data_IF_109334593891
#
_entry.id   IF_109334593891
#
_cell.length_a   1.000
_cell.length_b   1.000
_cell.length_c   1.000
_cell.angle_alpha   90.00
_cell.angle_beta   90.00
_cell.angle_gamma   90.00
#
_symmetry.space_group_name_H-M   'P 1'
#
loop_
_entity.id
_entity.type
_entity.pdbx_description
1 polymer ?
#
# COMPACT_ATOMS: atom_id res chain seq x y z
N UNK A 1 -3.57 -2.74 11.52
CA UNK A 1 -2.94 -2.14 9.95
C UNK A 1 -2.63 -2.89 9.26
N UNK A 2 -3.03 -4.26 9.16
CA UNK A 2 -2.58 -5.52 8.59
C UNK A 2 -3.83 -5.57 7.93
N UNK A 3 -5.15 -5.31 8.40
CA UNK A 3 -6.52 -5.65 7.85
C UNK A 3 -5.99 -4.54 7.01
N UNK A 4 -5.95 -3.12 7.43
CA UNK A 4 -5.86 -1.89 5.92
C UNK A 4 -5.23 -2.16 5.12
N UNK A 5 -3.94 -3.11 5.19
CA UNK A 5 -3.33 -3.26 3.91
C UNK A 5 -3.94 -4.28 2.93
N UNK A 6 -4.44 -5.29 3.74
CA UNK A 6 -5.44 -6.27 2.96
C UNK A 6 -6.62 -5.87 2.23
N UNK A 7 -7.54 -4.65 2.91
CA UNK A 7 -8.59 -3.86 2.27
C UNK A 7 -8.16 -2.74 1.03
N UNK A 8 -7.16 -2.41 1.23
CA UNK A 8 -6.09 -1.49 0.33
C UNK A 8 -5.67 -2.75 -1.52
N UNK A 9 -5.53 -3.71 -0.90
CA UNK A 9 -4.99 -4.39 -2.06
C UNK A 9 -6.38 -5.04 -2.45
N UNK A 10 -7.49 -5.33 -1.70
CA UNK A 10 -8.53 -5.74 -2.31
C UNK A 10 -9.66 -5.35 -3.13
N UNK A 11 -8.81 -3.73 -3.35
CA UNK A 11 -9.85 -2.89 -4.06
C UNK A 11 -9.31 -2.21 -5.59
N UNK A 12 -7.82 -3.76 -5.59
CA UNK A 12 -7.69 -3.91 -7.10
C UNK A 12 -8.59 -4.81 -8.14
N UNK A 13 -8.84 -5.89 -7.39
CA UNK A 13 -9.86 -7.24 -7.72
C UNK A 13 -11.29 -6.54 -8.16
N UNK A 14 -12.18 -5.48 -7.80
CA UNK A 14 -12.71 -4.90 -8.45
C UNK A 14 -13.02 -3.69 -10.22
N UNK A 15 -11.80 -3.08 -9.61
CA UNK A 15 -11.20 -2.10 -10.03
C UNK A 15 -10.72 -2.96 -11.44
N UNK A 16 -9.97 -4.09 -11.83
CA UNK A 16 -9.49 -4.66 -12.43
C UNK A 16 -10.91 -5.46 -13.22
N UNK A 17 -12.04 -5.56 -12.57
CA UNK A 17 -13.16 -6.33 -12.84
C UNK A 17 -13.77 -5.40 -14.03
N UNK A 18 -13.87 -3.75 -13.25
CA UNK A 18 -14.50 -3.23 -13.89
C UNK A 18 -13.61 -3.08 -15.70
N UNK A 19 -12.35 -2.78 -15.48
CA UNK A 19 -11.25 -2.58 -16.88
C UNK A 19 -11.67 -3.73 -17.58
N UNK A 20 -11.94 -4.56 -17.11
CA UNK A 20 -11.90 -5.66 -17.81
C UNK A 20 -12.98 -6.48 -18.92
N UNK A 21 -13.98 -6.24 -17.81
CA UNK A 21 -15.09 -6.66 -18.35
C UNK A 21 -16.17 -5.66 -18.81
N UNK A 22 -15.61 -4.11 -19.09
CA UNK A 22 -16.53 -3.38 -19.54
C UNK A 22 -15.44 -2.85 -21.09
N UNK A 23 -16.25 -3.63 -22.02
CA UNK A 23 -15.67 -3.24 -23.40
C UNK A 23 -14.93 -4.48 -24.01
N UNK A 24 -14.66 -4.75 -25.44
CA UNK A 24 -14.16 -5.85 -26.02
C UNK A 24 -12.99 -4.95 -26.90
N UNK A 25 -12.12 -4.55 -26.60
CA UNK A 25 -11.00 -4.30 -26.96
C UNK A 25 -9.69 -5.12 -25.85
N UNK A 26 -8.85 -5.47 -27.30
CA UNK A 26 -8.07 -6.31 -26.65
C UNK A 26 -6.80 -5.77 -25.75
N UNK A 27 -6.69 -3.55 -26.15
CA UNK A 27 -6.58 -2.96 -25.55
C UNK A 27 -6.95 -2.47 -24.16
N UNK A 28 -7.79 -2.98 -24.22
CA UNK A 28 -8.07 -2.51 -22.44
C UNK A 28 -7.25 -3.66 -21.64
N UNK A 29 -7.59 -4.86 -21.81
CA UNK A 29 -6.82 -6.04 -20.99
C UNK A 29 -4.76 -5.77 -20.65
N UNK A 30 -4.88 -4.94 -21.89
CA UNK A 30 -3.06 -4.74 -21.81
C UNK A 30 -3.30 -3.53 -20.43
N UNK A 31 -4.23 -2.49 -20.95
CA UNK A 31 -3.75 -1.09 -19.87
C UNK A 31 -4.53 -1.93 -18.35
N UNK A 32 -5.14 -2.99 -18.27
CA UNK A 32 -5.48 -3.54 -17.12
C UNK A 32 -4.19 -4.35 -16.44
N UNK A 33 -3.50 -4.86 -17.34
CA UNK A 33 -2.51 -5.79 -16.78
C UNK A 33 -0.98 -4.21 -16.33
N UNK A 34 -0.98 -3.58 -17.05
CA UNK A 34 -0.06 -2.30 -16.81
C UNK A 34 -0.37 -1.63 -15.33
N UNK A 35 -2.17 -1.24 -15.00
CA UNK A 35 -2.46 -1.19 -13.66
C UNK A 35 -2.09 -1.78 -12.53
N UNK A 36 -2.34 -3.21 -12.65
CA UNK A 36 -2.23 -3.92 -11.99
C UNK A 36 -0.57 -3.91 -11.15
N UNK A 37 0.18 -3.83 -12.25
CA UNK A 37 1.86 -3.76 -12.04
C UNK A 37 2.32 -2.67 -11.21
N UNK A 38 1.74 -1.54 -11.77
CA UNK A 38 1.80 -0.09 -11.25
C UNK A 38 1.26 0.04 -9.92
N UNK A 39 0.22 -0.77 -9.20
CA UNK A 39 -0.31 -0.50 -8.01
C UNK A 39 0.15 -1.41 -7.10
N UNK A 40 0.92 -2.39 -7.99
CA UNK A 40 1.17 -3.53 -7.22
C UNK A 40 2.53 -3.08 -6.33
N UNK A 41 3.23 -2.79 -7.58
CA UNK A 41 4.39 -2.40 -7.15
C UNK A 41 4.63 -1.03 -5.92
N UNK A 42 3.98 -0.10 -6.14
CA UNK A 42 3.55 1.08 -5.79
C UNK A 42 2.55 0.51 -3.54
N UNK A 43 2.32 -0.97 -3.76
CA UNK A 43 2.13 -0.99 -2.56
C UNK A 43 3.01 -2.05 -1.89
N UNK A 44 4.42 -2.54 -2.33
CA UNK A 44 5.29 -3.20 -1.60
C UNK A 44 6.34 -2.19 -0.71
N UNK A 45 5.88 -0.90 -0.70
CA UNK A 45 6.91 -0.58 0.40
C UNK A 45 5.95 -0.08 1.42
N UNK A 46 4.50 0.05 1.22
CA UNK A 46 4.01 0.22 3.04
C UNK A 46 3.53 -1.07 3.25
N UNK A 47 3.75 -2.24 2.40
CA UNK A 47 4.04 -3.60 3.15
C UNK A 47 5.48 -3.65 3.75
N UNK A 48 6.76 -3.10 3.56
CA UNK A 48 7.86 -3.29 4.14
C UNK A 48 8.13 -2.43 5.51
N UNK A 49 7.10 -1.42 5.05
CA UNK A 49 6.83 -0.63 5.94
C UNK A 49 6.15 -0.87 7.25
N UNK A 50 5.25 -1.57 7.42
CA UNK A 50 4.22 -2.37 8.23
C UNK A 50 5.13 -3.32 9.02
N UNK A 51 5.48 -4.41 8.32
CA UNK A 51 6.70 -5.44 9.05
C UNK A 51 7.37 -4.58 9.97
N UNK A 52 8.32 -3.49 9.53
CA UNK A 52 9.61 -2.79 10.46
C UNK A 52 8.77 -2.30 11.34
N UNK A 53 7.44 -1.61 11.39
CA UNK A 53 7.13 -1.50 12.21
C UNK A 53 6.52 -2.56 13.16
N UNK A 54 5.90 -3.81 12.65
CA UNK A 54 5.44 -4.86 13.62
C UNK A 54 6.68 -5.11 14.47
N UNK A 55 7.87 -5.44 13.84
CA UNK A 55 9.18 -5.72 14.42
C UNK A 55 9.56 -4.59 15.56
N UNK A 56 9.45 -3.56 15.58
CA UNK A 56 9.85 -2.94 16.82
C UNK A 56 8.78 -2.65 17.58
N UNK A 57 7.21 -1.94 17.45
CA UNK A 57 6.36 -1.90 18.31
C UNK A 57 5.97 -3.27 19.11
N UNK A 58 5.98 -4.86 18.53
CA UNK A 58 5.08 -5.98 18.66
C UNK A 58 3.54 -6.00 18.17
N UNK A 59 2.89 -4.78 17.91
CA UNK A 59 1.74 -4.68 17.88
C UNK A 59 1.31 -3.63 16.63
N UNK A 60 0.21 -4.55 15.85
CA UNK A 60 -0.07 -3.94 14.89
C UNK A 60 -1.56 -3.31 14.93
N UNK A 61 -2.25 -2.98 15.89
CA UNK A 61 -3.03 -2.38 16.26
C UNK A 61 -3.14 -0.78 16.34
N UNK A 62 -4.39 0.07 15.78
CA UNK A 62 -3.64 1.21 15.87
C UNK A 62 -4.18 1.92 17.29
N UNK A 63 -5.06 1.27 18.34
CA UNK A 63 -4.97 1.82 19.73
C UNK A 63 -3.78 1.53 20.71
N UNK A 64 -3.09 0.59 20.35
CA UNK A 64 -1.92 0.23 21.15
C UNK A 64 -0.92 0.93 20.80
N UNK A 65 -0.71 1.49 19.15
CA UNK A 65 0.38 2.00 19.04
C UNK A 65 0.51 3.63 19.33
N UNK A 66 -0.74 4.21 19.77
CA UNK A 66 -0.88 5.27 20.48
C UNK A 66 -0.30 5.54 22.26
N UNK A 67 0.15 4.17 22.72
CA UNK A 67 0.57 4.34 24.28
C UNK A 67 2.40 3.69 23.75
N UNK A 68 2.53 3.35 22.61
CA UNK A 68 4.00 2.62 22.52
C UNK A 68 4.17 4.16 22.90
N UNK A 69 6.13 4.02 22.64
CA UNK A 69 6.92 4.88 23.12
C UNK A 69 6.89 5.30 21.56
N UNK A 70 7.26 6.73 21.68
CA UNK A 70 8.22 7.74 20.31
C UNK A 70 9.04 6.84 20.07
N UNK A 71 8.73 6.30 18.84
CA UNK A 71 10.36 6.19 17.89
C UNK A 71 11.18 7.16 17.89
N UNK A 72 12.26 7.21 17.90
CA UNK A 72 13.26 8.47 17.78
C UNK A 72 13.50 8.09 16.63
N UNK A 73 13.29 9.15 15.26
CA UNK A 73 12.89 9.50 13.98
C UNK A 73 14.30 10.05 13.52
N UNK A 74 15.13 9.48 14.16
CA UNK A 74 16.51 10.11 13.70
C UNK A 74 17.68 10.11 12.43
N UNK A 75 17.18 8.37 12.20
CA UNK A 75 18.26 8.17 10.86
C UNK A 75 17.32 8.06 9.66
N UNK A 76 18.09 8.36 8.52
CA UNK A 76 17.64 8.17 7.14
C UNK A 76 16.86 6.98 6.73
N UNK A 77 17.24 6.23 7.48
CA UNK A 77 16.26 5.09 7.38
C UNK A 77 14.86 5.55 7.37
N UNK A 78 14.53 5.95 8.57
CA UNK A 78 13.52 6.38 9.46
C UNK A 78 12.59 7.23 8.25
N UNK A 79 13.03 8.05 7.42
CA UNK A 79 12.62 9.35 6.57
C UNK A 79 12.37 8.42 5.17
N UNK A 80 13.50 7.12 4.77
CA UNK A 80 12.75 6.17 3.69
C UNK A 80 11.77 5.69 3.94
N UNK A 81 11.44 5.14 5.36
CA UNK A 81 10.48 4.32 5.93
C UNK A 81 8.90 5.31 5.57
N UNK A 82 9.44 6.40 5.89
CA UNK A 82 8.06 7.20 5.91
C UNK A 82 8.03 7.50 4.42
N UNK A 83 8.40 8.28 3.95
CA UNK A 83 8.16 8.30 2.38
C UNK A 83 7.83 6.59 1.36
N UNK A 84 8.32 5.82 1.96
CA UNK A 84 7.48 4.21 1.53
C UNK A 84 6.14 4.44 1.54
N UNK A 85 5.87 4.54 2.92
CA UNK A 85 4.16 4.77 3.45
C UNK A 85 3.37 5.44 2.69
N UNK A 86 3.91 7.08 2.04
CA UNK A 86 3.63 7.77 1.40
C UNK A 86 3.59 7.50 -0.17
N UNK A 87 3.88 6.87 -0.45
CA UNK A 87 4.26 6.27 -2.29
C UNK A 87 2.93 5.41 -2.37
N UNK A 88 2.61 4.49 -1.49
CA UNK A 88 1.45 3.51 -1.60
C UNK A 88 0.03 4.27 -1.97
N UNK A 89 -0.07 5.58 -0.92
CA UNK A 89 -1.29 5.84 -1.42
C UNK A 89 -1.27 6.83 -2.58
N UNK A 90 0.02 7.75 -2.79
CA UNK A 90 -0.37 8.53 -4.01
C UNK A 90 -1.05 7.41 -5.14
N UNK A 91 0.27 6.13 -5.36
CA UNK A 91 -0.28 5.69 -6.52
C UNK A 91 -1.80 5.22 -6.46
N UNK A 92 -2.32 5.20 -5.59
CA UNK A 92 -3.95 5.16 -5.86
C UNK A 92 -5.06 6.03 -5.67
N UNK A 93 -4.22 7.45 -5.45
CA UNK A 93 -4.79 8.52 -5.69
C UNK A 93 -5.46 8.99 -7.00
N UNK A 94 -6.17 10.16 -7.55
CA UNK A 94 -6.27 10.21 -8.74
C UNK A 94 -5.28 11.84 -9.12
N UNK A 95 -3.70 11.50 -9.23
CA UNK A 95 -3.25 12.67 -9.04
C UNK A 95 -2.56 12.39 -10.14
#
# INVERSE_FOLDING_TARGET
IIMFYIMFEATLIPTLIIITRWGNQTERLNAGTYFLFYTLAGSLPLLVALLLLQQSTGTLSMLVLQYSQPMTLNTWGDKIWWAGCLIAFLVKMPL
#
